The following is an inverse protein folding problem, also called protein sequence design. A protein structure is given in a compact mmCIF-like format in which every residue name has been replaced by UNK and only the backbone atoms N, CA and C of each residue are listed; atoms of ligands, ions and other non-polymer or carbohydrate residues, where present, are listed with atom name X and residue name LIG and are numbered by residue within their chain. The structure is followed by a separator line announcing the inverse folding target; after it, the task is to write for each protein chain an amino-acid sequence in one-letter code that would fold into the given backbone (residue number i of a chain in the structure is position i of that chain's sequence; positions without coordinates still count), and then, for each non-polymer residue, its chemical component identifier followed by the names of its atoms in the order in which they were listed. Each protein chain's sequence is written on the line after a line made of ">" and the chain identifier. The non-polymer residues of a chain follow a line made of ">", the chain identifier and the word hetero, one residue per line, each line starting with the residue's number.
data_IF_696239865504
#
_entry.id   IF_696239865504
#
_cell.length_a   1.000
_cell.length_b   1.000
_cell.length_c   1.000
_cell.angle_alpha   90.00
_cell.angle_beta   90.00
_cell.angle_gamma   90.00
#
_symmetry.space_group_name_H-M   'P 1'
#
loop_
_entity.id
_entity.type
_entity.pdbx_description
1 polymer ?
#
# COMPACT_ATOMS: atom_id res chain seq x y z
N UNK A 1 5.00 -6.80 -7.27
CA UNK A 1 3.79 -5.47 -7.98
C UNK A 1 3.81 -4.63 -6.51
N UNK A 2 3.65 -3.67 -6.98
CA UNK A 2 2.83 -2.18 -5.83
C UNK A 2 1.67 -2.25 -6.32
N UNK A 3 1.08 -2.20 -5.00
CA UNK A 3 -0.48 -1.41 -5.38
C UNK A 3 -0.80 -0.34 -4.68
N UNK A 4 -0.51 1.39 -4.87
CA UNK A 4 -0.59 1.93 -3.97
C UNK A 4 -2.16 2.74 -4.50
N UNK A 5 -2.68 2.83 -3.19
CA UNK A 5 -3.94 3.22 -2.75
C UNK A 5 -4.02 4.65 -2.11
N UNK A 6 -4.95 5.77 -2.31
CA UNK A 6 -5.20 7.22 -1.98
C UNK A 6 -6.64 6.55 -1.35
N UNK A 7 -6.84 7.06 0.20
CA UNK A 7 -8.28 7.43 0.52
C UNK A 7 -8.57 8.55 0.82
N UNK A 8 -10.22 8.59 1.04
CA UNK A 8 -10.90 9.77 1.23
C UNK A 8 -10.28 10.64 1.92
N UNK A 9 -9.54 10.10 3.46
CA UNK A 9 -9.44 10.81 4.72
C UNK A 9 -7.70 11.30 4.21
N UNK A 10 -7.34 11.09 3.12
CA UNK A 10 -5.64 11.42 2.80
C UNK A 10 -4.64 10.44 3.72
N UNK A 11 -5.33 8.86 3.18
CA UNK A 11 -4.33 8.13 3.84
C UNK A 11 -3.78 7.13 2.23
N UNK A 12 -2.31 7.06 2.41
CA UNK A 12 -1.77 6.16 1.15
C UNK A 12 -1.53 5.38 2.06
N UNK A 13 -1.83 4.29 1.08
CA UNK A 13 -1.26 2.53 1.28
C UNK A 13 -0.65 2.13 0.34
N UNK A 14 0.57 1.92 0.59
CA UNK A 14 1.39 0.65 -0.32
C UNK A 14 1.69 -0.76 -0.56
N UNK A 15 1.05 -1.69 -0.89
CA UNK A 15 1.13 -3.12 -0.61
C UNK A 15 1.95 -3.95 -1.59
N UNK A 16 3.08 -4.15 -1.50
CA UNK A 16 3.89 -5.27 -1.61
C UNK A 16 2.68 -6.66 -2.01
N UNK A 17 3.01 -7.00 -3.32
CA UNK A 17 2.26 -8.39 -3.60
C UNK A 17 3.07 -9.23 -3.30
N UNK A 18 4.64 -9.40 -3.63
CA UNK A 18 5.12 -10.44 -3.25
C UNK A 18 5.88 -10.23 -1.48
N UNK A 19 5.76 -9.43 -1.38
CA UNK A 19 6.51 -10.13 0.03
C UNK A 19 5.07 -9.68 1.15
N UNK A 20 3.82 -9.48 0.62
CA UNK A 20 2.85 -9.40 1.70
C UNK A 20 3.24 -8.44 2.70
N UNK A 21 3.03 -7.39 2.38
CA UNK A 21 3.49 -6.25 2.99
C UNK A 21 2.77 -4.87 2.69
N UNK A 22 3.16 -4.23 3.98
CA UNK A 22 2.11 -2.85 3.59
C UNK A 22 2.98 -1.44 4.09
N UNK A 23 2.86 -0.46 3.62
CA UNK A 23 3.22 0.91 4.49
C UNK A 23 1.77 1.43 4.29
N UNK A 24 1.45 2.47 5.37
CA UNK A 24 0.87 3.96 4.71
C UNK A 24 1.48 5.02 5.58
N UNK A 25 1.02 6.32 5.03
CA UNK A 25 1.34 7.36 5.12
C UNK A 25 0.21 8.37 4.81
N UNK A 26 0.41 9.78 5.52
CA UNK A 26 -0.57 10.67 5.72
C UNK A 26 -0.29 11.57 5.12
N UNK A 27 -1.16 12.21 4.22
CA UNK A 27 -0.68 13.42 3.34
C UNK A 27 -1.22 15.12 3.95
N UNK A 28 -1.65 14.90 4.79
CA UNK A 28 -1.98 16.05 6.27
C UNK A 28 -0.93 16.22 7.19
N UNK A 29 0.12 17.02 6.75
CA UNK A 29 0.93 17.19 7.98
C UNK A 29 0.62 17.41 9.60
N UNK A 30 -0.84 18.26 9.59
CA UNK A 30 -1.56 18.46 10.83
C UNK A 30 -2.46 17.12 11.28
N UNK A 31 -2.32 15.98 10.91
CA UNK A 31 -2.44 14.42 11.63
C UNK A 31 -1.61 14.23 12.38
N UNK A 32 -1.97 13.72 13.58
CA UNK A 32 -1.00 13.42 14.77
C UNK A 32 -0.55 12.28 14.40
N UNK A 33 -1.09 11.15 13.52
CA UNK A 33 -1.04 9.81 13.26
C UNK A 33 -0.09 9.54 12.87
N UNK A 34 0.50 8.77 12.82
CA UNK A 34 2.29 8.28 12.19
C UNK A 34 2.39 7.42 11.75
N UNK A 35 3.03 7.36 10.31
CA UNK A 35 3.15 6.38 9.37
C UNK A 35 3.37 5.03 9.86
N UNK A 36 3.00 3.75 9.35
CA UNK A 36 3.08 2.85 10.04
C UNK A 36 3.47 1.73 8.75
N UNK A 37 4.12 0.73 8.87
CA UNK A 37 4.06 -0.49 7.91
C UNK A 37 3.91 -1.61 9.15
N UNK A 38 3.82 -3.23 8.08
CA UNK A 38 3.91 -4.38 8.57
C UNK A 38 4.13 -5.63 7.27
N UNK A 39 2.74 -6.37 7.94
CA UNK A 39 2.74 -7.40 6.91
C UNK A 39 1.46 -7.72 7.22
N UNK A 40 0.77 -8.30 5.59
CA UNK A 40 -0.55 -8.84 5.62
C UNK A 40 -0.57 -10.16 5.54
N UNK A 41 -1.82 -10.59 6.01
CA UNK A 41 -1.59 -12.11 6.37
C UNK A 41 -2.11 -12.64 4.87
N UNK A 42 -3.03 -11.91 4.19
CA UNK A 42 -3.81 -11.55 2.37
C UNK A 42 -3.45 -10.65 1.82
N UNK A 43 -3.54 -11.18 0.90
CA UNK A 43 -3.60 -9.44 -0.30
C UNK A 43 -5.07 -9.03 -0.23
N UNK A 44 -5.60 -8.06 -0.07
CA UNK A 44 -6.68 -6.95 0.15
C UNK A 44 -7.45 -7.75 -1.39
N UNK A 45 -8.51 -7.41 -1.54
CA UNK A 45 -9.50 -7.77 -2.83
C UNK A 45 -9.84 -6.63 -2.87
N UNK A 46 -10.32 -6.32 -4.23
CA UNK A 46 -11.57 -5.39 -4.89
C UNK A 46 -11.40 -4.15 -4.50
N UNK A 47 -9.56 -3.60 -4.72
CA UNK A 47 -8.89 -2.37 -4.45
C UNK A 47 -9.39 -1.66 -5.38
N UNK A 48 -10.49 -1.06 -5.49
CA UNK A 48 -11.30 0.08 -6.66
C UNK A 48 -11.46 1.11 -5.89
N UNK A 49 -11.76 2.70 -7.03
CA UNK A 49 -12.00 4.24 -6.66
C UNK A 49 -13.65 3.59 -6.19
N UNK A 50 -13.77 4.23 -5.08
CA UNK A 50 -15.27 4.21 -4.56
C UNK A 50 -15.49 3.10 -3.63
N UNK A 51 -14.49 2.28 -3.52
CA UNK A 51 -15.18 1.64 -2.20
C UNK A 51 -13.88 1.61 -1.18
N UNK A 52 -14.24 0.79 0.04
CA UNK A 52 -13.67 0.65 1.19
C UNK A 52 -12.43 -1.18 0.92
N UNK A 53 -11.39 -0.37 1.79
CA UNK A 53 -10.35 -1.94 1.27
C UNK A 53 -10.53 -2.08 3.00
N UNK A 54 -10.69 -3.52 3.04
CA UNK A 54 -10.48 -4.34 4.22
C UNK A 54 -9.24 -4.95 4.06
N UNK A 55 -8.02 -4.72 5.35
CA UNK A 55 -6.66 -5.02 4.93
C UNK A 55 -6.48 -5.85 6.30
N UNK A 56 -5.98 -7.49 6.01
CA UNK A 56 -5.89 -8.51 7.50
C UNK A 56 -4.59 -8.06 7.25
N UNK A 57 -3.74 -7.65 8.57
CA UNK A 57 -2.33 -7.33 8.99
C UNK A 57 -2.24 -8.14 10.14
N UNK A 58 -0.78 -8.42 10.18
CA UNK A 58 -0.06 -9.64 11.37
C UNK A 58 0.46 -8.17 12.03
N UNK A 59 0.41 -8.44 13.51
CA UNK A 59 1.10 -7.55 13.89
C UNK A 59 2.57 -7.99 14.76
N UNK A 60 3.28 -7.21 15.04
CA UNK A 60 4.57 -7.78 15.40
C UNK A 60 4.00 -8.29 17.11
N UNK A 61 3.31 -8.55 17.57
CA UNK A 61 2.85 -9.35 18.46
C UNK A 61 2.17 -10.90 17.83
N UNK A 62 2.39 -11.47 16.94
CA UNK A 62 1.32 -11.89 16.05
C UNK A 62 0.27 -12.02 16.10
N UNK A 63 -0.55 -11.17 16.91
CA UNK A 63 -2.12 -10.73 16.80
C UNK A 63 -2.29 -10.63 15.18
N UNK A 64 -3.49 -10.77 14.58
CA UNK A 64 -4.09 -10.79 13.40
C UNK A 64 -5.00 -9.84 13.88
N UNK A 65 -5.13 -8.55 12.99
CA UNK A 65 -6.14 -7.46 12.76
C UNK A 65 -6.86 -7.81 11.66
N UNK A 66 -8.29 -6.74 11.74
CA UNK A 66 -9.04 -6.64 10.40
C UNK A 66 -9.26 -5.34 10.15
N UNK A 67 -8.95 -4.56 9.36
CA UNK A 67 -9.30 -2.91 9.15
C UNK A 67 -9.52 -2.69 8.38
N UNK A 68 -10.82 -1.65 8.26
CA UNK A 68 -11.30 -0.70 6.89
C UNK A 68 -10.60 0.57 6.69
N UNK A 69 -10.28 0.69 5.73
CA UNK A 69 -10.18 1.67 4.72
C UNK A 69 -11.37 2.40 5.20
N UNK A 70 -11.23 4.45 4.62
CA UNK A 70 -11.88 4.82 4.73
C UNK A 70 -11.95 4.83 2.44
N UNK A 71 -13.23 5.24 2.01
CA UNK A 71 -13.44 5.00 0.44
C UNK A 71 -12.41 5.60 -0.09
N UNK A 72 -11.70 4.92 -1.20
CA UNK A 72 -10.60 4.87 -2.32
C UNK A 72 -10.67 5.77 -3.12
N UNK A 73 -10.02 6.85 -3.21
CA UNK A 73 -10.32 7.83 -4.42
C UNK A 73 -9.03 7.40 -5.62
N UNK A 74 -8.17 7.15 -5.50
CA UNK A 74 -7.15 6.53 -6.66
C UNK A 74 -6.18 5.43 -6.23
N UNK A 75 -6.27 4.96 -7.48
CA UNK A 75 -5.57 3.72 -7.57
C UNK A 75 -4.30 3.63 -8.39
N UNK A 76 -3.09 3.49 -8.35
CA UNK A 76 -2.08 2.86 -9.06
C UNK A 76 -1.20 1.56 -9.14
N UNK A 77 -0.67 0.88 -10.09
CA UNK A 77 0.16 -0.78 -9.95
C UNK A 77 0.98 -0.21 -10.69
N UNK A 78 2.44 -0.37 -10.13
CA UNK A 78 3.75 -0.55 -10.78
C UNK A 78 4.33 -1.86 -10.34
N UNK A 79 5.39 -1.54 -11.27
CA UNK A 79 6.79 -2.91 -10.92
C UNK A 79 8.04 -1.99 -10.35
N UNK A 80 8.24 -2.73 -8.81
CA UNK A 80 9.34 -1.87 -9.04
C UNK A 80 10.28 -2.33 -9.71
N UNK A 81 10.53 -3.36 -10.07
CA UNK A 81 11.71 -3.93 -10.73
C UNK A 81 11.78 -3.17 -12.08
N UNK A 82 10.91 -2.41 -12.92
CA UNK A 82 10.83 -2.19 -14.04
C UNK A 82 12.36 -1.38 -14.51
N UNK A 83 11.86 0.28 -13.63
CA UNK A 83 12.86 0.94 -14.07
C UNK A 83 14.06 0.56 -14.19
N UNK A 84 14.51 -0.57 -13.19
CA UNK A 84 15.97 -0.87 -13.25
C UNK A 84 16.11 -1.42 -14.65
N UNK A 85 15.42 -2.68 -15.09
CA UNK A 85 15.24 -3.39 -16.25
C UNK A 85 15.68 -2.31 -17.53
N UNK A 86 15.06 -1.36 -17.20
CA UNK A 86 15.04 -0.54 -18.66
C UNK A 86 16.67 0.26 -18.56
N UNK A 87 17.01 0.21 -17.69
CA UNK A 87 18.70 1.28 -17.51
C UNK A 87 19.40 0.32 -18.36
N UNK A 88 18.91 0.26 -18.97
CA UNK A 88 19.77 -0.36 -18.97
C UNK A 88 20.63 0.00 -19.77
N UNK A 89 20.20 0.25 -19.38
CA UNK A 89 20.12 0.52 -19.57
C UNK A 89 20.78 1.46 -19.59
N UNK A 90 21.01 0.84 -19.29
CA UNK A 90 21.03 1.17 -19.34
C UNK A 90 22.15 1.61 -19.51
N UNK A 91 21.89 1.50 -20.13
CA UNK A 91 22.30 1.57 -20.26
C UNK A 91 23.04 2.05 -21.10
N UNK A 92 22.80 1.26 -21.30
CA UNK A 92 23.28 1.81 -21.48
C UNK A 92 23.31 2.30 -22.41
N UNK A 93 23.98 2.10 -21.71
CA UNK A 93 23.84 1.80 -22.08
C UNK A 93 24.43 3.01 -22.59
#
# INVERSE_FOLDING_TARGET
>A
MIIEFETKLGVVFQIDTEDLTYKRWFLHPETKRKPGHGKLVMLPEGIEVGKHVSLCVREYDNAVHVFSTSEVVSVRQYDLESPEESNPDLSIN
#
